data_IF_946093104755
#
_entry.id   IF_946093104755
#
_cell.length_a   1.000
_cell.length_b   1.000
_cell.length_c   1.000
_cell.angle_alpha   90.00
_cell.angle_beta   90.00
_cell.angle_gamma   90.00
#
_symmetry.space_group_name_H-M   'P 1'
#
loop_
_entity.id
_entity.type
_entity.pdbx_description
1 polymer ?
#
# COMPACT_ATOMS: atom_id res chain seq x y z
N UNK A 1 -13.33 -23.04 -38.10
CA UNK A 1 -13.88 -23.05 -36.75
C UNK A 1 -12.77 -21.76 -36.39
N UNK A 2 -13.53 -20.80 -35.83
CA UNK A 2 -12.12 -19.97 -35.29
C UNK A 2 -12.33 -20.40 -34.01
N UNK A 3 -11.35 -20.52 -32.93
CA UNK A 3 -10.63 -21.55 -31.85
C UNK A 3 -10.56 -19.87 -31.06
N UNK A 4 -11.76 -19.80 -30.22
CA UNK A 4 -11.76 -18.40 -29.59
C UNK A 4 -10.64 -18.88 -28.44
N UNK A 5 -9.74 -18.18 -28.14
CA UNK A 5 -8.87 -17.99 -27.19
C UNK A 5 -9.67 -18.20 -26.01
N UNK A 6 -9.26 -19.34 -24.72
CA UNK A 6 -9.85 -19.16 -23.62
C UNK A 6 -8.77 -18.11 -22.52
N UNK A 7 -7.27 -17.86 -23.04
CA UNK A 7 -6.74 -17.16 -22.38
C UNK A 7 -6.05 -16.14 -23.63
N UNK A 8 -5.70 -14.93 -22.55
CA UNK A 8 -4.97 -14.09 -23.38
C UNK A 8 -3.38 -14.27 -22.68
N UNK A 9 -3.21 -14.40 -21.51
CA UNK A 9 -1.60 -15.56 -21.93
C UNK A 9 -1.84 -16.68 -20.75
N UNK A 10 -1.01 -17.45 -21.30
CA UNK A 10 -0.26 -18.57 -20.25
C UNK A 10 1.23 -18.78 -19.88
N UNK A 11 1.10 -18.74 -18.51
CA UNK A 11 2.48 -19.29 -17.85
C UNK A 11 2.99 -20.87 -17.70
N UNK A 12 3.28 -21.22 -18.12
CA UNK A 12 3.72 -22.44 -18.37
C UNK A 12 4.51 -23.00 -17.76
N UNK A 13 4.78 -24.44 -17.27
CA UNK A 13 5.65 -25.10 -16.01
C UNK A 13 6.20 -24.47 -14.94
N UNK A 14 5.48 -23.76 -14.54
CA UNK A 14 6.10 -22.90 -13.24
C UNK A 14 5.91 -23.91 -11.54
N UNK A 15 6.48 -23.67 -11.35
CA UNK A 15 6.64 -24.34 -9.71
C UNK A 15 5.73 -23.19 -9.25
N UNK A 16 4.45 -23.49 -8.87
CA UNK A 16 3.77 -22.23 -8.56
C UNK A 16 3.32 -22.29 -6.92
N UNK A 17 3.47 -21.45 -6.09
CA UNK A 17 3.63 -21.21 -4.52
C UNK A 17 2.23 -20.23 -4.47
N UNK A 18 1.36 -20.62 -3.94
CA UNK A 18 0.10 -19.89 -3.47
C UNK A 18 -0.27 -20.22 -2.18
N UNK A 19 -0.27 -20.00 -1.10
CA UNK A 19 -0.14 -20.31 0.48
C UNK A 19 -1.84 -20.26 0.78
N UNK A 20 -2.65 -19.27 0.20
CA UNK A 20 -3.50 -18.77 0.24
C UNK A 20 -4.78 -19.55 -0.53
N UNK A 21 -4.49 -20.21 -1.08
CA UNK A 21 -5.26 -21.36 -2.07
C UNK A 21 -4.66 -22.72 -2.02
N UNK A 22 -3.37 -23.49 -0.75
CA UNK A 22 -3.13 -24.06 -0.69
C UNK A 22 -2.42 -24.97 -1.83
N UNK A 23 -2.11 -23.85 -2.97
CA UNK A 23 -0.65 -24.44 -3.74
C UNK A 23 0.69 -24.47 -3.54
N UNK A 24 1.63 -25.62 -4.08
CA UNK A 24 2.59 -25.81 -3.92
C UNK A 24 3.27 -27.12 -5.05
N UNK A 25 3.13 -26.92 -6.01
CA UNK A 25 3.53 -27.58 -7.06
C UNK A 25 3.63 -26.96 -8.16
N UNK A 26 3.91 -28.12 -9.78
CA UNK A 26 4.27 -27.63 -11.09
C UNK A 26 2.85 -27.66 -11.55
N UNK A 27 2.42 -26.16 -11.82
CA UNK A 27 1.23 -25.95 -12.49
C UNK A 27 1.47 -24.79 -13.71
N UNK A 28 0.29 -24.74 -14.60
CA UNK A 28 0.08 -23.77 -15.75
C UNK A 28 -0.88 -22.52 -14.99
N UNK A 29 -0.74 -21.36 -15.22
CA UNK A 29 -1.67 -20.27 -15.04
C UNK A 29 -2.08 -19.40 -16.24
N UNK A 30 -3.14 -19.51 -16.69
CA UNK A 30 -4.34 -18.71 -17.39
C UNK A 30 -4.48 -17.58 -16.93
N UNK A 31 -4.73 -16.62 -17.95
CA UNK A 31 -4.46 -15.42 -17.39
C UNK A 31 -5.47 -14.80 -18.73
N UNK A 32 -6.73 -14.20 -18.35
CA UNK A 32 -7.81 -13.50 -19.13
C UNK A 32 -7.92 -12.40 -18.56
N UNK A 33 -8.25 -11.46 -19.26
CA UNK A 33 -8.79 -10.10 -18.83
C UNK A 33 -7.68 -9.21 -17.98
N UNK A 34 -6.30 -9.88 -18.02
CA UNK A 34 -5.55 -9.55 -16.66
C UNK A 34 -5.94 -10.16 -15.26
N UNK A 35 -6.56 -10.74 -15.33
CA UNK A 35 -6.85 -11.93 -14.04
C UNK A 35 -6.24 -13.60 -14.03
N UNK A 36 -6.19 -14.02 -12.96
CA UNK A 36 -5.84 -15.01 -13.17
C UNK A 36 -7.47 -16.09 -13.38
N UNK A 37 -7.20 -16.32 -14.22
CA UNK A 37 -8.20 -17.40 -14.54
C UNK A 37 -8.43 -18.87 -14.45
N UNK A 38 -7.30 -19.76 -14.01
CA UNK A 38 -7.34 -21.18 -14.25
C UNK A 38 -5.75 -20.81 -13.62
N UNK A 39 -5.43 -22.24 -12.38
CA UNK A 39 -4.62 -22.73 -12.08
C UNK A 39 -4.58 -24.22 -12.05
N UNK A 40 -3.68 -24.70 -13.03
CA UNK A 40 -3.95 -26.47 -13.14
C UNK A 40 -2.66 -26.78 -13.59
N UNK A 41 -2.49 -28.40 -13.68
CA UNK A 41 -1.29 -28.94 -13.78
C UNK A 41 -1.06 -28.96 -15.34
N UNK A 42 -1.73 -28.74 -16.36
CA UNK A 42 -1.61 -28.68 -17.92
C UNK A 42 -2.90 -27.87 -18.54
N UNK A 43 -2.08 -26.56 -19.31
CA UNK A 43 -3.32 -25.91 -19.76
C UNK A 43 -2.55 -25.99 -21.51
N UNK A 44 -3.45 -26.23 -22.60
CA UNK A 44 -3.02 -26.69 -23.82
C UNK A 44 -2.70 -25.29 -24.60
N UNK A 45 -1.81 -25.30 -25.65
CA UNK A 45 -0.93 -24.59 -25.58
C UNK A 45 -1.82 -23.62 -26.88
N UNK A 46 -2.53 -24.17 -27.51
CA UNK A 46 -3.52 -23.47 -28.65
C UNK A 46 -4.69 -23.01 -27.78
N UNK A 47 -4.68 -22.96 -26.33
CA UNK A 47 -5.99 -21.85 -25.72
C UNK A 47 -5.52 -20.59 -24.96
N UNK A 48 -4.36 -20.30 -25.83
CA UNK A 48 -3.42 -19.03 -25.61
C UNK A 48 -3.43 -18.03 -26.73
N UNK A 49 -3.23 -16.63 -26.44
CA UNK A 49 -2.89 -15.83 -27.78
C UNK A 49 -1.55 -15.65 -27.41
N UNK A 50 -0.48 -16.02 -26.23
CA UNK A 50 0.86 -15.87 -25.14
C UNK A 50 0.82 -16.57 -24.79
N UNK A 51 2.52 -17.28 -24.92
CA UNK A 51 2.78 -18.31 -23.72
C UNK A 51 3.95 -18.18 -23.78
N UNK A 52 4.33 -18.05 -22.74
CA UNK A 52 5.57 -17.95 -21.29
C UNK A 52 5.85 -18.91 -20.71
N UNK A 53 7.09 -19.38 -20.95
CA UNK A 53 7.63 -20.85 -20.66
C UNK A 53 8.26 -19.98 -19.48
N UNK A 54 8.16 -20.51 -18.30
CA UNK A 54 8.72 -20.14 -16.72
C UNK A 54 9.25 -21.27 -16.35
N UNK A 55 9.84 -22.52 -16.52
CA UNK A 55 10.29 -23.55 -16.34
C UNK A 55 11.36 -23.52 -15.59
N UNK A 56 11.36 -24.17 -14.23
CA UNK A 56 12.45 -24.08 -13.23
C UNK A 56 12.61 -22.34 -12.85
N UNK A 57 11.38 -21.68 -12.78
CA UNK A 57 11.15 -20.31 -12.16
C UNK A 57 10.18 -21.32 -10.90
N UNK A 58 9.85 -20.09 -9.78
CA UNK A 58 8.74 -20.30 -8.73
C UNK A 58 8.08 -18.88 -8.62
N UNK A 59 6.98 -19.26 -9.76
CA UNK A 59 6.00 -18.54 -9.68
C UNK A 59 4.62 -17.95 -8.60
N UNK A 60 5.13 -17.18 -8.14
CA UNK A 60 4.17 -16.60 -6.56
C UNK A 60 3.48 -15.04 -6.70
N UNK A 61 2.35 -14.93 -5.87
CA UNK A 61 1.83 -13.98 -5.78
C UNK A 61 3.10 -12.64 -5.38
N UNK A 62 3.18 -11.22 -6.36
CA UNK A 62 3.90 -10.21 -6.03
C UNK A 62 3.80 -9.53 -4.50
N UNK A 63 5.02 -9.36 -4.48
CA UNK A 63 5.23 -8.87 -3.25
C UNK A 63 4.49 -7.28 -2.84
N UNK A 64 3.81 -7.20 -2.21
CA UNK A 64 2.99 -6.17 -1.45
C UNK A 64 3.58 -5.41 -0.29
N UNK A 65 4.80 -4.10 -0.65
CA UNK A 65 5.19 -3.40 0.15
C UNK A 65 4.33 -2.49 1.08
N UNK A 66 3.80 -2.91 2.46
CA UNK A 66 2.98 -1.69 2.88
C UNK A 66 3.46 -0.71 3.66
N UNK A 67 4.95 -0.36 3.43
CA UNK A 67 5.52 0.96 3.88
C UNK A 67 6.51 1.58 2.92
N UNK A 68 6.21 2.27 1.78
CA UNK A 68 6.95 2.63 0.75
C UNK A 68 6.82 4.49 0.91
N UNK A 69 7.99 4.80 0.70
CA UNK A 69 7.83 6.40 0.34
C UNK A 69 8.41 6.04 -1.07
N UNK A 70 7.48 6.49 -2.28
CA UNK A 70 7.98 6.30 -3.66
C UNK A 70 7.75 7.88 -4.42
N UNK A 71 6.43 8.60 -3.98
CA UNK A 71 6.45 9.47 -4.29
C UNK A 71 6.85 10.18 -2.94
N UNK A 72 7.90 11.28 -3.21
CA UNK A 72 8.18 11.93 -2.16
C UNK A 72 7.55 13.26 -1.18
N UNK A 73 7.33 12.44 0.19
CA UNK A 73 6.67 13.05 1.15
C UNK A 73 6.88 14.65 1.42
N UNK A 74 8.18 14.76 1.29
CA UNK A 74 8.14 16.73 1.53
C UNK A 74 8.94 17.15 0.41
N UNK A 75 7.41 18.01 0.13
CA UNK A 75 7.94 18.74 -1.22
C UNK A 75 8.44 18.63 -2.46
N UNK A 76 7.39 18.04 -3.05
CA UNK A 76 8.23 17.13 -3.97
C UNK A 76 7.74 17.12 -5.33
N UNK A 77 8.54 17.55 -5.93
CA UNK A 77 8.57 17.03 -7.30
C UNK A 77 7.60 16.08 -8.09
N UNK A 78 6.66 16.13 -8.34
CA UNK A 78 6.38 15.10 -9.22
C UNK A 78 6.85 14.11 -10.29
N UNK A 79 8.10 14.97 -10.27
CA UNK A 79 8.77 14.49 -11.10
C UNK A 79 9.87 13.37 -10.43
N UNK A 80 9.94 13.09 -9.41
CA UNK A 80 10.63 11.73 -8.86
C UNK A 80 9.83 10.37 -8.57
N UNK A 81 9.03 9.91 -9.70
CA UNK A 81 8.49 8.74 -9.25
C UNK A 81 9.77 7.06 -9.71
N UNK A 82 10.67 7.82 -9.38
CA UNK A 82 12.12 6.76 -9.93
C UNK A 82 12.34 5.65 -8.35
N UNK A 83 11.52 5.74 -7.27
CA UNK A 83 10.84 4.98 -6.53
C UNK A 83 10.73 3.53 -6.62
N UNK A 84 9.18 3.48 -7.47
CA UNK A 84 8.55 2.93 -8.36
C UNK A 84 9.74 1.96 -9.40
N UNK A 85 10.11 2.39 -10.21
CA UNK A 85 11.23 1.44 -10.55
C UNK A 85 11.68 0.33 -9.92
N UNK A 86 12.80 0.94 -8.67
CA UNK A 86 13.41 0.43 -7.97
C UNK A 86 12.23 -1.08 -7.30
N UNK A 87 11.41 -0.50 -7.04
CA UNK A 87 10.60 -1.68 -6.16
C UNK A 87 9.69 -2.72 -7.40
N UNK A 88 9.73 -2.40 -8.62
CA UNK A 88 9.44 -3.32 -9.72
C UNK A 88 10.66 -4.04 -9.53
N UNK A 89 11.69 -3.54 -10.18
CA UNK A 89 12.70 -4.42 -9.91
C UNK A 89 13.57 -5.00 -8.69
N UNK A 90 13.11 -5.14 -7.46
CA UNK A 90 12.69 -5.78 -6.34
C UNK A 90 11.20 -6.82 -6.58
N UNK A 91 11.06 -7.11 -7.48
CA UNK A 91 9.56 -7.80 -7.47
C UNK A 91 8.51 -7.13 -6.81
N UNK A 92 8.06 -6.13 -6.61
CA UNK A 92 7.39 -5.39 -5.66
C UNK A 92 5.90 -5.40 -6.65
N UNK A 93 4.70 -6.17 -6.66
CA UNK A 93 3.74 -5.67 -7.51
C UNK A 93 2.81 -4.64 -6.89
N UNK A 94 3.06 -4.45 -5.48
CA UNK A 94 1.82 -3.49 -4.86
C UNK A 94 2.59 -2.69 -3.88
N UNK A 95 2.63 -1.00 -4.26
CA UNK A 95 3.20 -0.68 -2.71
C UNK A 95 2.09 -0.12 -2.13
N UNK A 96 2.31 0.51 -0.61
CA UNK A 96 1.30 1.37 0.01
C UNK A 96 2.31 2.55 0.20
N UNK A 97 1.85 3.94 -0.33
CA UNK A 97 2.78 5.31 -0.28
C UNK A 97 2.27 6.00 1.20
N UNK A 98 3.35 5.72 2.43
CA UNK A 98 2.52 6.12 3.56
C UNK A 98 3.50 7.42 3.60
N UNK A 99 2.25 8.24 3.54
CA UNK A 99 2.30 9.73 3.57
C UNK A 99 2.46 10.63 2.35
N UNK A 100 2.12 9.98 0.51
CA UNK A 100 2.33 10.75 -0.34
C UNK A 100 0.98 11.49 -0.31
N UNK A 101 1.18 12.59 -1.44
CA UNK A 101 -0.10 12.97 -1.78
C UNK A 101 -0.74 12.78 -2.83
N UNK A 102 -2.13 12.63 -2.76
CA UNK A 102 -2.66 11.58 -3.69
C UNK A 102 -2.45 11.86 -4.97
N UNK A 103 -2.70 13.34 -5.41
CA UNK A 103 -3.05 14.11 -6.30
C UNK A 103 -1.38 13.97 -6.87
N UNK A 104 -0.69 14.58 -6.27
CA UNK A 104 0.84 14.28 -7.04
C UNK A 104 1.90 13.43 -7.08
N UNK A 105 0.77 12.34 -6.90
CA UNK A 105 1.28 11.25 -6.92
C UNK A 105 0.55 10.12 -8.00
N UNK A 106 -0.44 10.84 -8.25
CA UNK A 106 -1.16 10.31 -9.39
C UNK A 106 -1.24 10.98 -10.68
N UNK A 107 -0.33 12.40 -10.20
CA UNK A 107 0.17 12.97 -11.54
C UNK A 107 1.40 12.43 -12.28
N UNK A 108 2.26 12.21 -11.39
CA UNK A 108 3.74 12.06 -11.60
C UNK A 108 3.47 10.48 -12.12
N UNK A 109 2.56 9.37 -11.96
CA UNK A 109 2.31 7.71 -12.46
C UNK A 109 1.72 8.33 -14.03
N UNK A 110 0.93 9.38 -14.31
CA UNK A 110 -0.07 9.56 -15.19
C UNK A 110 1.44 10.31 -16.23
N UNK A 111 2.56 10.65 -16.10
CA UNK A 111 3.29 11.54 -16.81
C UNK A 111 4.64 10.10 -16.96
N UNK A 112 4.89 9.03 -16.43
CA UNK A 112 6.16 7.81 -16.37
C UNK A 112 5.78 7.05 -16.27
N UNK A 113 4.46 6.22 -15.74
CA UNK A 113 4.03 4.83 -15.37
C UNK A 113 4.14 4.63 -14.10
N UNK A 114 3.92 4.10 -13.37
CA UNK A 114 4.54 2.77 -11.97
C UNK A 114 5.23 1.83 -12.03
N UNK A 115 4.28 0.82 -12.98
CA UNK A 115 5.02 -0.48 -13.43
C UNK A 115 4.34 -1.49 -11.85
N UNK A 116 3.64 -0.67 -10.88
CA UNK A 116 2.81 -1.76 -10.05
C UNK A 116 1.77 -0.97 -9.35
N UNK A 117 0.51 -1.78 -8.59
CA UNK A 117 -0.12 -0.91 -8.06
C UNK A 117 0.46 -0.11 -6.88
N UNK A 118 -0.21 0.87 -7.12
CA UNK A 118 -0.13 2.26 -5.59
C UNK A 118 -0.87 2.41 -4.82
N UNK A 119 -1.18 2.49 -3.58
CA UNK A 119 -2.31 2.95 -2.67
C UNK A 119 -1.33 3.86 -1.91
N UNK A 120 -1.97 5.48 -1.61
CA UNK A 120 -1.38 6.74 -0.76
C UNK A 120 -2.43 6.89 -0.15
N UNK A 121 -1.60 6.88 1.49
CA UNK A 121 -2.18 7.60 2.79
C UNK A 121 -1.50 9.25 2.89
N UNK A 122 -2.60 10.35 2.91
CA UNK A 122 -2.19 11.86 3.11
C UNK A 122 -1.54 11.84 4.53
N UNK A 123 -0.34 12.44 4.66
CA UNK A 123 0.43 12.40 5.47
C UNK A 123 -0.17 13.86 6.06
N UNK A 124 -0.86 13.59 7.40
CA UNK A 124 -1.39 14.73 8.68
C UNK A 124 0.14 15.44 8.90
N UNK A 125 0.19 16.94 8.29
CA UNK A 125 0.81 17.94 8.60
C UNK A 125 0.35 19.04 8.93
N UNK A 126 0.54 19.57 10.22
CA UNK A 126 -0.18 21.13 10.69
C UNK A 126 -0.45 22.13 9.55
N UNK A 127 -0.86 22.83 9.71
CA UNK A 127 -1.09 23.43 8.85
C UNK A 127 -0.61 23.75 7.04
N UNK A 128 -0.55 22.43 6.42
CA UNK A 128 -0.20 22.42 5.33
C UNK A 128 -1.38 21.30 4.67
N UNK A 129 -1.42 19.68 4.99
CA UNK A 129 -2.73 18.67 4.88
C UNK A 129 -3.77 18.69 5.69
N UNK A 130 -3.78 19.28 6.95
CA UNK A 130 -4.53 19.11 7.95
C UNK A 130 -3.86 20.58 8.82
N UNK A 131 -5.51 21.63 9.00
CA UNK A 131 -5.21 23.30 9.19
C UNK A 131 -5.17 23.28 10.61
N UNK A 132 -5.05 22.10 11.22
CA UNK A 132 -5.26 22.49 12.81
C UNK A 132 -3.94 21.70 13.55
N UNK A 133 -3.32 22.05 14.74
CA UNK A 133 -2.21 21.40 14.97
C UNK A 133 -2.80 19.93 16.19
N UNK A 134 -3.94 20.29 17.05
CA UNK A 134 -4.76 19.53 17.14
C UNK A 134 -5.78 19.00 16.63
N UNK A 135 -5.96 18.42 15.68
CA UNK A 135 -7.08 18.20 14.84
C UNK A 135 -8.70 18.18 15.49
N UNK A 136 -9.81 18.66 15.20
CA UNK A 136 -11.27 18.24 15.81
C UNK A 136 -11.54 16.92 14.89
N UNK A 137 -12.38 16.02 15.43
CA UNK A 137 -12.91 15.17 14.29
C UNK A 137 -13.68 15.65 13.16
N UNK A 138 -14.22 16.74 13.05
CA UNK A 138 -15.13 16.73 12.47
C UNK A 138 -13.97 17.04 10.95
N UNK A 139 -12.85 17.90 11.11
CA UNK A 139 -11.54 18.20 10.59
C UNK A 139 -11.20 17.19 10.20
N UNK A 140 -10.51 16.06 10.47
CA UNK A 140 -10.09 14.89 10.42
C UNK A 140 -11.44 14.31 9.26
N UNK A 141 -12.84 13.82 9.79
CA UNK A 141 -13.39 13.48 8.56
C UNK A 141 -13.26 14.34 7.29
N UNK A 142 -13.13 15.46 7.50
CA UNK A 142 -13.17 16.38 5.80
C UNK A 142 -12.01 15.70 5.20
N UNK A 143 -10.59 15.45 5.55
CA UNK A 143 -9.39 16.00 5.41
C UNK A 143 -8.99 14.13 5.08
N UNK A 144 -9.76 13.37 5.28
CA UNK A 144 -10.21 11.47 4.86
C UNK A 144 -11.14 11.65 4.02
N UNK A 145 -12.22 12.54 4.12
CA UNK A 145 -12.71 12.48 2.90
C UNK A 145 -12.60 13.26 1.88
N UNK A 146 -11.83 14.44 1.51
CA UNK A 146 -10.89 14.48 0.59
C UNK A 146 -9.81 13.81 -0.34
N UNK A 147 -8.90 12.97 0.95
CA UNK A 147 -8.12 12.04 0.63
C UNK A 147 -8.60 10.94 -0.61
N UNK A 148 -9.53 10.13 0.07
CA UNK A 148 -10.42 9.44 -0.73
C UNK A 148 -10.90 9.66 -2.42
N UNK A 149 -11.55 11.22 -2.19
CA UNK A 149 -11.88 11.56 -3.37
C UNK A 149 -10.71 11.81 -4.51
N UNK A 150 -9.31 12.07 -3.84
CA UNK A 150 -8.20 11.98 -4.29
C UNK A 150 -7.39 10.58 -5.28
N UNK A 151 -8.04 9.42 -4.50
CA UNK A 151 -7.88 8.37 -4.88
C UNK A 151 -7.06 7.78 -3.81
N UNK A 152 -6.72 8.66 -3.01
CA UNK A 152 -6.15 8.02 -1.40
C UNK A 152 -6.67 6.95 -0.42
N UNK A 153 -6.60 6.06 -0.08
CA UNK A 153 -6.56 4.63 0.78
C UNK A 153 -7.38 5.39 2.49
N UNK A 154 -6.51 6.68 2.63
CA UNK A 154 -6.64 7.14 4.02
C UNK A 154 -5.15 8.20 4.63
N UNK A 155 -5.03 7.87 6.02
CA UNK A 155 -4.45 8.67 6.36
C UNK A 155 -3.29 8.82 7.39
N UNK A 156 -2.06 9.23 7.41
CA UNK A 156 -0.84 9.31 8.58
C UNK A 156 -0.52 9.47 9.39
N UNK A 157 -0.85 9.59 10.29
CA UNK A 157 -0.10 10.09 12.10
C UNK A 157 1.41 10.36 11.48
N UNK A 158 2.05 11.64 11.26
CA UNK A 158 3.64 11.16 11.58
C UNK A 158 4.18 11.70 12.91
N UNK A 159 3.71 11.15 14.06
CA UNK A 159 4.36 11.53 15.43
C UNK A 159 5.48 12.08 15.52
N UNK A 160 6.69 11.55 15.25
CA UNK A 160 7.71 12.00 15.55
C UNK A 160 8.68 13.14 15.01
N UNK A 161 7.70 13.74 13.85
CA UNK A 161 7.82 14.85 13.06
C UNK A 161 6.67 15.75 12.86
N UNK A 162 5.50 15.62 12.63
CA UNK A 162 4.30 16.42 13.59
C UNK A 162 3.38 15.38 14.60
N UNK A 163 4.01 15.95 15.77
CA UNK A 163 3.45 15.05 16.75
C UNK A 163 2.10 16.17 16.97
N UNK A 164 1.03 15.23 17.30
CA UNK A 164 -0.31 15.61 17.84
C UNK A 164 -0.60 15.29 19.31
N UNK A 165 -1.24 15.57 20.07
CA UNK A 165 -1.89 15.10 21.63
C UNK A 165 -1.85 13.63 21.47
N UNK A 166 -2.17 13.15 22.65
CA UNK A 166 -3.02 11.43 22.73
C UNK A 166 -4.39 11.42 21.77
N UNK A 167 -4.69 12.59 22.51
CA UNK A 167 -6.58 12.52 22.48
C UNK A 167 -6.65 13.07 21.07
N UNK A 168 -6.01 13.72 20.40
CA UNK A 168 -6.05 14.00 18.75
C UNK A 168 -5.67 13.25 18.36
N UNK A 169 -4.60 12.07 18.19
CA UNK A 169 -4.05 11.31 17.79
C UNK A 169 -5.18 9.78 17.85
N UNK A 170 -5.60 9.70 19.06
CA UNK A 170 -6.80 8.27 19.25
C UNK A 170 -8.39 9.34 18.48
N UNK A 171 -8.38 10.63 18.20
CA UNK A 171 -9.55 10.58 17.72
C UNK A 171 -9.48 10.32 15.96
N UNK A 172 -8.18 11.07 15.61
CA UNK A 172 -7.54 10.31 14.05
C UNK A 172 -8.28 8.82 13.54
N UNK A 173 -7.52 7.92 14.58
CA UNK A 173 -7.53 6.45 14.65
C UNK A 173 -8.97 6.27 14.49
N UNK A 174 -9.67 6.69 15.84
CA UNK A 174 -11.26 6.84 15.43
C UNK A 174 -12.17 6.77 14.33
N UNK A 175 -11.45 8.54 14.32
CA UNK A 175 -12.50 8.55 12.56
C UNK A 175 -12.33 7.95 11.35
N UNK A 176 -10.82 7.55 11.63
CA UNK A 176 -10.45 6.50 10.02
C UNK A 176 -10.84 5.36 10.23
N UNK A 177 -11.10 4.69 11.51
CA UNK A 177 -12.15 3.67 11.14
C UNK A 177 -13.68 3.63 11.26
N UNK A 178 -14.04 4.44 11.74
CA UNK A 178 -15.97 5.38 11.59
C UNK A 178 -15.45 5.35 10.25
N UNK A 179 -15.31 5.60 9.51
CA UNK A 179 -15.09 6.25 7.76
C UNK A 179 -14.39 4.63 6.93
N UNK A 180 -14.12 3.54 7.77
CA UNK A 180 -13.72 2.41 6.97
C UNK A 180 -12.47 2.80 6.01
N UNK A 181 -11.24 3.52 6.66
CA UNK A 181 -10.61 4.25 6.21
C UNK A 181 -8.96 3.76 6.48
N UNK A 182 -8.01 3.53 6.10
CA UNK A 182 -6.61 2.97 6.31
C UNK A 182 -6.26 4.02 7.14
N UNK A 183 -5.74 3.87 8.66
CA UNK A 183 -4.58 5.09 9.24
C UNK A 183 -3.36 4.12 9.78
N UNK A 184 -2.09 4.78 9.22
CA UNK A 184 -1.09 4.49 10.00
C UNK A 184 -0.65 5.86 10.84
N UNK A 185 0.44 5.01 11.86
CA UNK A 185 1.03 5.61 12.99
C UNK A 185 2.78 5.85 12.53
N UNK A 186 3.26 6.43 12.47
CA UNK A 186 4.96 6.49 12.94
C UNK A 186 5.13 6.98 14.36
N UNK A 187 5.20 6.10 15.06
CA UNK A 187 4.47 6.52 16.46
C UNK A 187 5.07 8.15 17.47
N UNK A 188 5.03 8.40 18.39
CA UNK A 188 5.02 9.53 19.08
C UNK A 188 3.81 10.51 19.15
N UNK A 189 3.53 11.00 20.19
CA UNK A 189 2.74 12.06 20.22
C UNK A 189 3.61 13.51 20.97
N UNK A 190 2.60 14.03 21.15
CA UNK A 190 3.48 15.60 22.00
C UNK A 190 3.81 15.06 23.34
N UNK A 191 3.31 14.35 23.89
CA UNK A 191 3.64 13.85 25.19
C UNK A 191 4.63 12.86 25.43
N UNK A 192 5.03 12.13 23.90
CA UNK A 192 5.99 11.38 23.79
C UNK A 192 7.20 11.50 22.85
N UNK A 193 7.65 10.57 22.42
CA UNK A 193 9.09 10.18 21.65
C UNK A 193 8.89 9.12 20.52
N UNK A 194 9.40 9.33 19.73
CA UNK A 194 9.42 7.83 18.63
C UNK A 194 10.34 6.53 19.15
N UNK A 195 9.79 6.76 20.66
CA UNK A 195 10.60 5.36 21.13
C UNK A 195 9.78 4.50 21.46
N UNK A 196 10.41 3.58 22.68
CA UNK A 196 9.82 2.66 23.90
C UNK A 196 8.48 3.24 23.92
N UNK A 197 8.70 4.44 24.85
CA UNK A 197 7.66 5.23 25.50
C UNK A 197 6.31 5.47 24.33
N UNK A 198 6.35 5.98 23.35
CA UNK A 198 5.60 6.49 22.33
C UNK A 198 4.97 4.94 21.40
N UNK A 199 5.64 3.86 22.03
CA UNK A 199 5.17 2.84 21.42
C UNK A 199 3.96 1.95 22.67
N UNK A 200 4.15 2.25 23.89
CA UNK A 200 3.46 1.74 24.65
C UNK A 200 1.94 2.78 24.52
N UNK A 201 2.05 3.49 24.54
CA UNK A 201 0.77 4.28 23.83
C UNK A 201 0.05 4.47 22.76
N UNK A 202 0.34 3.33 22.37
CA UNK A 202 -0.06 2.83 20.67
C UNK A 202 -1.80 2.11 21.28
N UNK A 203 -1.66 1.12 22.44
CA UNK A 203 -3.08 0.50 22.81
C UNK A 203 -4.00 1.50 22.94
N UNK A 204 -3.87 2.17 23.88
CA UNK A 204 -4.55 3.20 24.43
C UNK A 204 -4.78 4.18 23.18
N UNK A 205 -4.26 4.59 22.11
CA UNK A 205 -4.99 5.24 20.69
C UNK A 205 -5.42 4.58 20.35
N UNK A 206 -5.38 3.03 20.19
CA UNK A 206 -6.18 2.49 18.80
C UNK A 206 -7.27 1.89 19.62
N UNK A 207 -7.04 1.95 21.33
CA UNK A 207 -8.32 1.29 21.90
C UNK A 207 -8.63 -0.06 20.87
N UNK A 208 -10.42 -0.10 20.31
CA UNK A 208 -10.46 -1.17 19.70
C UNK A 208 -10.43 -1.29 18.22
N UNK A 209 -9.61 -0.06 18.04
CA UNK A 209 -10.10 0.07 16.40
C UNK A 209 -8.46 -0.12 15.37
N UNK A 210 -8.68 -0.47 14.45
CA UNK A 210 -7.45 -1.02 13.54
C UNK A 210 -6.11 0.03 12.90
N UNK A 211 -5.07 -0.06 13.46
CA UNK A 211 -3.94 0.89 13.14
C UNK A 211 -2.60 0.25 12.49
N UNK A 212 -2.42 0.79 11.46
CA UNK A 212 -0.70 0.37 11.07
C UNK A 212 0.20 0.40 11.86
N UNK A 213 0.59 0.14 12.49
CA UNK A 213 2.02 0.44 13.40
C UNK A 213 3.29 0.85 11.76
N UNK A 214 3.56 1.95 12.22
CA UNK A 214 4.92 1.97 10.67
C UNK A 214 5.99 1.46 11.32
N UNK A 215 6.74 0.59 10.61
CA UNK A 215 8.60 0.38 10.90
C UNK A 215 8.82 0.31 12.44
N UNK A 216 7.86 -0.76 13.45
CA UNK A 216 7.70 -0.57 14.69
C UNK A 216 9.35 -1.11 15.59
N UNK A 217 10.34 -2.20 14.50
CA UNK A 217 11.57 -1.90 14.69
C UNK A 217 12.28 -1.00 15.08
N UNK A 218 11.99 0.22 14.46
CA UNK A 218 12.58 1.52 14.96
C UNK A 218 12.23 1.99 16.07
N UNK A 219 11.40 1.78 16.83
CA UNK A 219 11.26 2.47 18.70
C UNK A 219 11.69 1.19 19.20
N UNK A 220 12.40 0.34 19.10
CA UNK A 220 12.87 -1.10 19.82
C UNK A 220 14.38 -0.83 20.13
N UNK A 221 15.44 0.17 19.33
CA UNK A 221 16.91 0.40 19.04
C UNK A 221 17.06 1.38 20.31
N UNK A 222 17.92 0.82 21.45
CA UNK A 222 18.00 1.56 22.71
C UNK A 222 19.43 2.04 22.09
#
# INVERSE_FOLDING_TARGET
>A
MTITQQFDSVLKNGHVVDPANDIDGQFDIGIKHGKIASVRENIDLDKADDVIDVNRQIVMPGHIDTHAHVSSVFGNDANRAYGHAMLVQSGTTTALDLAGNPTIMAEGMLQRGAGLNVASLMGLVPHSTIPEDDPRPSVVRDVIHSTKKQGGIGVKLLGGYHPFTPEASSSVVKVANDQMSWVAFHVGTKDSGSDMTGLREVPDITENGRLHVAHINSYTRG
#
